data_IF_614399160058
#
_entry.id   IF_614399160058
#
_cell.length_a   1.000
_cell.length_b   1.000
_cell.length_c   1.000
_cell.angle_alpha   90.00
_cell.angle_beta   90.00
_cell.angle_gamma   90.00
#
_symmetry.space_group_name_H-M   'P 1'
#
loop_
_entity.id
_entity.type
_entity.pdbx_description
1 polymer ?
#
# COMPACT_ATOMS: atom_id res chain seq x y z
N UNK A 1 -1.00 -1.35 12.03
CA UNK A 1 0.22 -1.63 10.42
C UNK A 1 1.38 -1.96 11.04
N UNK A 2 1.84 -0.90 12.01
CA UNK A 2 2.92 -1.37 12.89
C UNK A 2 3.46 -2.98 13.32
N UNK A 3 2.47 -2.99 14.15
CA UNK A 3 2.97 -4.01 15.02
C UNK A 3 2.80 -5.95 14.00
N UNK A 4 2.05 -5.57 12.52
CA UNK A 4 2.16 -7.00 11.83
C UNK A 4 3.09 -7.14 10.95
N UNK A 5 4.55 -6.29 11.25
CA UNK A 5 5.87 -6.44 10.64
C UNK A 5 7.36 -6.86 11.56
N UNK A 6 6.98 -7.93 11.87
CA UNK A 6 8.17 -8.75 12.48
C UNK A 6 9.86 -8.47 11.87
N UNK A 7 9.55 -8.23 10.85
CA UNK A 7 10.55 -8.13 9.86
C UNK A 7 11.44 -6.50 10.10
N UNK A 8 10.53 -6.08 10.06
CA UNK A 8 10.65 -3.87 10.47
C UNK A 8 11.00 -3.92 11.75
N UNK A 9 10.69 -4.96 12.40
CA UNK A 9 11.22 -4.74 14.06
C UNK A 9 12.29 -5.13 14.14
N UNK A 10 12.81 -5.65 13.37
CA UNK A 10 14.03 -6.65 13.60
C UNK A 10 15.52 -6.10 12.93
N UNK A 11 14.82 -5.35 12.23
CA UNK A 11 15.34 -4.29 11.09
C UNK A 11 15.57 -2.92 10.60
N UNK A 12 14.66 -2.41 11.23
CA UNK A 12 14.51 -1.13 10.57
C UNK A 12 13.91 -0.68 9.03
N UNK A 13 14.64 -1.46 7.90
CA UNK A 13 15.17 -1.36 6.98
C UNK A 13 13.80 -1.38 5.94
N UNK A 14 12.81 -1.70 6.29
CA UNK A 14 11.60 -2.11 5.05
C UNK A 14 10.51 -1.09 5.02
N UNK A 15 9.50 -1.46 3.98
CA UNK A 15 8.29 -0.22 3.86
C UNK A 15 7.53 -1.52 3.79
N UNK A 16 6.29 -0.79 4.45
CA UNK A 16 5.14 -2.12 4.01
C UNK A 16 4.11 -1.28 3.95
N UNK A 17 3.32 -1.51 2.85
CA UNK A 17 1.91 -1.78 2.48
C UNK A 17 0.34 -2.15 3.35
N UNK A 18 -0.53 -1.96 3.43
CA UNK A 18 -1.74 -2.79 3.52
C UNK A 18 -2.81 -2.37 2.52
N UNK A 19 -3.80 -3.17 2.84
CA UNK A 19 -4.55 -2.71 1.95
C UNK A 19 -6.39 -3.17 3.51
N UNK A 20 -7.35 -1.98 3.01
CA UNK A 20 -8.41 -2.22 4.19
C UNK A 20 -9.27 -2.06 3.59
N UNK A 21 -10.03 -2.70 4.03
CA UNK A 21 -12.04 -2.80 3.71
C UNK A 21 -12.29 -1.14 4.11
N UNK A 22 -13.39 -1.32 3.84
CA UNK A 22 -14.30 0.12 4.17
C UNK A 22 -14.85 0.17 6.02
N UNK A 23 -14.63 -0.92 6.74
CA UNK A 23 -14.81 -1.09 7.78
C UNK A 23 -13.24 -0.90 8.58
N UNK A 24 -12.01 -0.45 7.89
CA UNK A 24 -10.80 -0.57 8.65
C UNK A 24 -10.08 -1.52 9.03
N UNK A 25 -11.07 -3.03 8.33
CA UNK A 25 -10.55 -4.17 8.68
C UNK A 25 -8.83 -4.70 7.62
N UNK A 26 -7.75 -4.48 7.85
CA UNK A 26 -6.54 -5.21 7.59
C UNK A 26 -6.95 -6.29 6.79
N UNK A 27 -7.31 -6.34 5.19
CA UNK A 27 -7.19 -7.67 4.18
C UNK A 27 -5.71 -8.46 3.90
N UNK A 28 -4.60 -7.16 3.82
CA UNK A 28 -3.71 -7.68 3.29
C UNK A 28 -2.58 -6.91 3.41
N UNK A 29 -1.24 -7.41 4.19
CA UNK A 29 -0.28 -6.35 4.16
C UNK A 29 1.17 -6.96 3.58
N UNK A 30 2.17 -6.38 2.93
CA UNK A 30 3.35 -6.94 2.45
C UNK A 30 3.89 -5.84 2.64
N UNK A 31 5.59 -6.29 3.06
CA UNK A 31 6.68 -5.67 2.87
C UNK A 31 7.48 -6.26 1.85
N UNK A 32 8.58 -4.80 1.74
CA UNK A 32 9.72 -4.60 0.72
C UNK A 32 10.75 -3.46 1.49
N UNK A 33 12.10 -3.72 0.97
CA UNK A 33 13.17 -2.77 1.24
C UNK A 33 12.45 -1.57 0.27
N UNK A 34 11.92 -1.40 -1.07
CA UNK A 34 11.61 -0.62 -1.70
C UNK A 34 9.98 -0.44 -1.18
N UNK A 35 9.54 0.65 -1.29
CA UNK A 35 7.65 1.24 -0.71
C UNK A 35 6.92 0.37 -2.54
N UNK A 36 7.66 0.82 -3.54
CA UNK A 36 6.81 0.36 -4.33
C UNK A 36 6.67 -1.14 -4.96
N UNK A 37 7.86 -1.63 -4.43
CA UNK A 37 7.29 -3.13 -4.57
C UNK A 37 6.43 -3.18 -3.45
N UNK A 38 6.44 -3.13 -1.92
CA UNK A 38 5.43 -3.52 -1.27
C UNK A 38 4.11 -3.24 -1.45
N UNK A 39 4.02 -2.06 -2.43
CA UNK A 39 2.56 -1.66 -3.34
C UNK A 39 2.64 -2.49 -4.12
N UNK A 40 3.33 -3.15 -5.20
CA UNK A 40 2.49 -4.13 -6.13
C UNK A 40 2.08 -5.36 -5.33
N UNK A 41 3.22 -5.67 -4.78
CA UNK A 41 3.05 -7.21 -3.45
C UNK A 41 1.52 -6.87 -3.10
N UNK A 42 0.87 -6.12 -2.36
CA UNK A 42 -0.63 -5.86 -2.05
C UNK A 42 -1.39 -5.97 -3.32
N UNK A 43 -1.21 -5.40 -4.65
CA UNK A 43 -1.88 -5.03 -5.14
C UNK A 43 -1.47 -6.67 -6.01
N UNK A 44 -0.70 -7.39 -6.74
CA UNK A 44 -0.37 -8.57 -7.00
C UNK A 44 -1.19 -9.97 -6.29
N UNK A 45 -1.01 -9.61 -4.39
CA UNK A 45 -2.21 -10.95 -3.89
C UNK A 45 -3.59 -10.67 -4.16
N UNK A 46 -3.94 -9.31 -4.17
CA UNK A 46 -5.40 -9.51 -4.47
C UNK A 46 -5.46 -9.70 -6.50
N UNK A 47 -4.87 -9.42 -7.64
CA UNK A 47 -4.62 -9.99 -8.71
C UNK A 47 -5.21 -11.52 -8.29
N UNK A 48 -3.93 -12.11 -8.01
CA UNK A 48 -3.51 -13.96 -7.92
C UNK A 48 -4.79 -14.43 -7.01
N UNK A 49 -5.38 -13.57 -6.39
CA UNK A 49 -6.77 -14.07 -5.40
C UNK A 49 -7.87 -13.63 -5.91
N UNK A 50 -7.93 -13.20 -7.14
CA UNK A 50 -8.66 -12.94 -7.75
C UNK A 50 -10.00 -11.95 -7.44
N UNK A 51 -9.38 -11.01 -5.99
CA UNK A 51 -9.73 -10.12 -5.31
C UNK A 51 -9.95 -8.38 -5.60
N UNK A 52 -10.14 -8.47 -6.99
CA UNK A 52 -10.00 -6.98 -8.00
C UNK A 52 -11.52 -6.95 -8.51
N UNK A 53 -12.06 -5.36 -9.01
CA UNK A 53 -10.96 -3.83 -8.47
C UNK A 53 -10.81 -4.04 -6.84
N UNK A 54 -10.33 -3.11 -6.89
CA UNK A 54 -10.33 -2.32 -5.44
C UNK A 54 -10.59 -1.19 -5.16
N UNK A 55 -11.89 -1.13 -5.86
CA UNK A 55 -12.68 0.33 -5.45
C UNK A 55 -13.82 0.39 -4.46
N UNK A 56 -13.38 -0.52 -3.46
CA UNK A 56 -14.16 -0.91 -1.85
C UNK A 56 -12.86 -0.35 -0.86
N UNK A 57 -11.75 -0.51 -1.53
CA UNK A 57 -10.30 -0.47 0.05
C UNK A 57 -10.02 1.03 -0.12
N UNK A 58 -9.20 0.48 0.96
CA UNK A 58 -7.80 1.71 1.11
C UNK A 58 -6.57 1.21 1.33
N UNK A 59 -5.42 1.87 0.55
CA UNK A 59 -4.68 1.67 0.29
C UNK A 59 -3.53 2.50 1.53
N UNK A 60 -2.88 2.19 2.73
CA UNK A 60 -1.57 2.79 3.15
C UNK A 60 -0.21 1.94 3.02
N UNK A 61 0.65 3.03 2.99
CA UNK A 61 1.33 3.33 2.94
C UNK A 61 2.55 3.75 4.24
N UNK A 62 3.68 2.98 4.42
CA UNK A 62 4.74 3.47 5.15
C UNK A 62 5.76 4.59 4.52
N UNK A 63 5.90 4.86 3.80
CA UNK A 63 6.95 5.28 2.82
C UNK A 63 5.75 7.16 2.16
N UNK A 64 6.98 7.69 1.33
CA UNK A 64 6.09 8.59 0.73
C UNK A 64 5.31 8.08 -0.30
N UNK A 65 4.39 9.14 -0.74
CA UNK A 65 3.67 8.73 -1.99
C UNK A 65 3.74 9.30 -3.49
N UNK A 66 4.34 8.71 -4.38
CA UNK A 66 5.09 9.56 -5.45
C UNK A 66 4.03 9.20 -6.49
N UNK A 67 4.17 9.79 -7.66
CA UNK A 67 3.12 9.78 -8.37
C UNK A 67 2.96 8.32 -9.11
N UNK A 68 4.35 7.57 -9.45
CA UNK A 68 4.16 5.84 -9.80
C UNK A 68 3.00 5.51 -8.57
N UNK A 69 3.08 5.79 -7.26
CA UNK A 69 2.40 4.80 -6.64
C UNK A 69 1.04 5.33 -6.71
N UNK A 70 0.57 6.29 -6.98
CA UNK A 70 -0.77 6.69 -7.25
C UNK A 70 -1.03 6.20 -8.78
N UNK A 71 -0.24 6.22 -9.25
CA UNK A 71 -0.66 5.40 -10.81
C UNK A 71 -0.58 3.78 -10.72
N UNK A 72 -0.30 3.45 -10.00
CA UNK A 72 -0.23 2.22 -9.65
C UNK A 72 -1.81 1.67 -8.49
N UNK A 73 -1.95 2.59 -7.64
CA UNK A 73 -3.35 2.40 -7.02
C UNK A 73 -4.40 3.00 -7.66
N UNK A 74 -4.60 4.23 -8.74
CA UNK A 74 -5.52 4.02 -10.04
C UNK A 74 -5.46 2.96 -10.82
N UNK A 75 -4.77 2.37 -11.08
CA UNK A 75 -4.59 1.04 -11.90
C UNK A 75 -5.52 -0.16 -11.18
N UNK A 76 -5.22 -0.20 -10.05
CA UNK A 76 -5.90 -1.52 -9.24
C UNK A 76 -7.96 -1.04 -8.72
N UNK A 77 -7.78 0.67 -9.30
CA UNK A 77 -9.31 1.13 -8.81
C UNK A 77 -9.27 1.78 -7.45
N UNK A 78 -8.15 1.73 -6.67
CA UNK A 78 -8.13 2.04 -5.14
C UNK A 78 -8.11 3.69 -5.08
N UNK A 79 -9.39 3.92 -4.62
CA UNK A 79 -10.26 5.45 -4.17
C UNK A 79 -9.21 6.06 -3.68
N UNK A 80 -8.93 5.59 -1.85
CA UNK A 80 -8.08 6.21 -1.12
C UNK A 80 -7.00 5.73 -0.61
N UNK A 81 -5.47 6.86 -0.28
CA UNK A 81 -4.31 6.36 0.10
C UNK A 81 -4.33 7.05 0.72
N UNK A 82 -3.47 6.74 2.11
CA UNK A 82 -3.60 7.15 2.95
C UNK A 82 -1.66 6.88 3.29
N UNK A 83 -0.98 7.77 3.85
CA UNK A 83 0.53 7.62 3.90
C UNK A 83 1.30 8.17 5.14
N UNK A 84 1.99 7.73 5.80
CA UNK A 84 2.88 7.64 7.23
C UNK A 84 3.73 9.21 6.91
N UNK A 85 3.88 9.67 5.06
CA UNK A 85 4.90 10.59 5.00
C UNK A 85 3.98 11.20 3.95
N UNK A 86 4.84 12.05 3.47
CA UNK A 86 4.34 13.60 2.49
C UNK A 86 4.15 13.13 1.10
N UNK A 87 3.11 13.56 0.30
CA UNK A 87 2.84 13.05 -1.06
C UNK A 87 4.29 14.20 -1.44
N UNK A 88 4.47 13.92 -3.00
CA UNK A 88 5.01 14.71 -4.05
C UNK A 88 4.27 15.39 -4.70
N UNK A 89 4.55 16.96 -5.30
CA UNK A 89 3.69 17.36 -5.85
C UNK A 89 2.83 17.14 -7.23
N UNK A 90 3.53 16.25 -7.47
CA UNK A 90 2.92 15.55 -8.57
C UNK A 90 2.40 14.21 -8.09
N UNK A 91 2.38 13.82 -6.77
CA UNK A 91 1.00 13.21 -6.74
C UNK A 91 -0.02 13.21 -6.43
N UNK A 92 -0.11 14.50 -6.31
CA UNK A 92 -1.52 15.40 -5.64
C UNK A 92 -2.24 15.94 -6.73
N UNK A 93 -1.32 16.49 -8.16
CA UNK A 93 -1.92 16.90 -9.27
C UNK A 93 -2.74 15.64 -10.50
#
# INVERSE_FOLDING_TARGET
>A
MHDAQATFEKTGGLHAAGLFDADGRLIVLREDIGRHNAVDKVIGHMVLSRGVPLDRHVLMVSGRVSFEIMQKALTARIPVIAAVSAPSSMAVQ
#
